data_IF_632050642520
#
_entry.id   IF_632050642520
#
_cell.length_a   1.000
_cell.length_b   1.000
_cell.length_c   1.000
_cell.angle_alpha   90.00
_cell.angle_beta   90.00
_cell.angle_gamma   90.00
#
_symmetry.space_group_name_H-M   'P 1'
#
loop_
_entity.id
_entity.type
_entity.pdbx_description
1 polymer ?
#
# COMPACT_ATOMS: atom_id res chain seq x y z
N UNK A 1 16.87 -4.28 9.01
CA UNK A 1 15.41 -4.92 9.80
C UNK A 1 14.36 -5.13 8.56
N UNK A 2 13.37 -6.15 9.10
CA UNK A 2 12.52 -6.48 7.76
C UNK A 2 11.11 -5.45 7.88
N UNK A 3 10.88 -4.90 7.47
CA UNK A 3 9.45 -4.11 7.73
C UNK A 3 8.56 -4.96 6.00
N UNK A 4 7.59 -5.55 7.01
CA UNK A 4 6.24 -5.76 6.21
C UNK A 4 5.28 -5.03 6.42
N UNK A 5 4.90 -4.63 5.09
CA UNK A 5 3.74 -3.53 4.98
C UNK A 5 2.97 -4.32 3.44
N UNK A 6 1.76 -3.99 3.57
CA UNK A 6 0.32 -3.98 2.47
C UNK A 6 0.67 -3.15 1.03
N UNK A 7 0.12 -3.43 0.19
CA UNK A 7 0.26 -2.87 -1.00
C UNK A 7 -0.40 -1.37 -1.07
N UNK A 8 -1.17 -1.53 -0.06
CA UNK A 8 -2.39 -0.20 0.24
C UNK A 8 -2.26 -0.32 1.58
N UNK A 9 -3.02 0.82 2.02
CA UNK A 9 -3.03 1.22 3.52
C UNK A 9 -4.07 0.51 3.91
N UNK A 10 -4.48 0.20 5.12
CA UNK A 10 -5.94 -0.12 6.10
C UNK A 10 -5.61 0.42 7.78
N UNK A 11 -6.51 0.85 8.63
CA UNK A 11 -6.48 1.63 10.18
C UNK A 11 -8.14 0.63 10.38
N UNK A 12 -7.75 0.57 11.45
CA UNK A 12 -8.34 -0.21 12.63
C UNK A 12 -8.81 1.14 13.70
N UNK A 13 -9.80 1.22 13.82
CA UNK A 13 -10.32 2.38 14.77
C UNK A 13 -10.34 3.74 14.28
N UNK A 14 -10.33 4.70 15.35
CA UNK A 14 -10.32 6.09 15.14
C UNK A 14 -8.97 6.53 14.78
N UNK A 15 -9.03 8.14 14.36
CA UNK A 15 -8.23 8.62 14.46
C UNK A 15 -7.36 9.66 12.63
N UNK A 16 -6.94 9.99 12.19
CA UNK A 16 -6.38 10.68 11.42
C UNK A 16 -5.98 9.34 9.90
N UNK A 17 -6.61 8.99 8.66
CA UNK A 17 -6.04 8.56 7.95
C UNK A 17 -5.76 9.09 6.31
N UNK A 18 -4.62 9.96 6.10
CA UNK A 18 -4.96 10.79 4.91
C UNK A 18 -5.09 10.24 3.83
N UNK A 19 -4.91 9.37 3.31
CA UNK A 19 -5.04 8.47 2.36
C UNK A 19 -6.03 7.50 2.10
N UNK A 20 -7.28 7.73 3.28
CA UNK A 20 -8.19 6.69 3.25
C UNK A 20 -9.38 6.71 1.73
N UNK A 21 -10.22 5.87 1.65
CA UNK A 21 -10.70 6.03 0.97
C UNK A 21 -12.53 5.82 0.85
N UNK A 22 -13.09 6.78 0.74
CA UNK A 22 -14.56 6.78 1.18
C UNK A 22 -15.10 6.35 0.21
N UNK A 23 -14.87 5.78 -1.40
CA UNK A 23 -15.77 5.42 -2.61
C UNK A 23 -15.82 3.83 -2.56
N UNK A 24 -16.34 3.69 -4.13
CA UNK A 24 -16.70 1.99 -4.33
C UNK A 24 -14.79 1.35 -4.25
N UNK A 25 -13.80 1.99 -4.47
CA UNK A 25 -12.60 1.67 -4.36
C UNK A 25 -12.08 1.11 -2.91
N UNK A 26 -12.26 2.06 -2.13
CA UNK A 26 -12.26 1.86 -0.68
C UNK A 26 -12.69 0.75 -0.16
N UNK A 27 -14.52 0.18 -0.39
CA UNK A 27 -15.06 -0.93 -0.76
C UNK A 27 -14.55 -1.71 -1.45
N UNK A 28 -14.04 -1.94 -2.42
CA UNK A 28 -13.75 -2.88 -3.25
C UNK A 28 -12.33 -3.80 -2.28
N UNK A 29 -11.18 -2.67 -2.12
CA UNK A 29 -10.36 -2.88 -1.57
C UNK A 29 -10.33 -3.75 -0.12
N UNK A 30 -11.49 -3.25 1.09
CA UNK A 30 -12.34 -4.08 1.85
C UNK A 30 -12.37 -5.17 1.55
N UNK A 31 -13.20 -5.25 0.51
CA UNK A 31 -13.94 -6.93 0.32
C UNK A 31 -12.82 -8.26 -0.43
N UNK A 32 -11.90 -7.35 -0.99
CA UNK A 32 -10.81 -8.50 -1.56
C UNK A 32 -9.96 -8.69 -0.66
N UNK A 33 -9.66 -8.07 0.24
CA UNK A 33 -8.66 -7.68 0.65
C UNK A 33 -9.07 -9.28 2.20
N UNK A 34 -9.97 -8.82 2.10
CA UNK A 34 -11.21 -9.25 3.85
C UNK A 34 -10.68 -8.61 4.75
N UNK A 35 -10.49 -7.34 4.66
CA UNK A 35 -10.26 -6.49 5.76
C UNK A 35 -11.16 -6.09 6.65
N UNK A 36 -11.74 -7.66 7.55
CA UNK A 36 -12.78 -7.42 8.36
C UNK A 36 -11.99 -7.97 9.64
N UNK A 37 -12.61 -7.53 10.95
CA UNK A 37 -12.20 -8.15 12.01
C UNK A 37 -12.55 -9.48 12.07
N UNK A 38 -11.91 -10.05 12.40
CA UNK A 38 -12.00 -11.40 12.54
C UNK A 38 -12.90 -11.90 13.63
N UNK A 39 -13.18 -11.36 14.72
CA UNK A 39 -14.08 -11.39 15.81
C UNK A 39 -15.35 -10.73 15.48
N UNK A 40 -15.16 -9.28 14.90
CA UNK A 40 -16.25 -8.46 15.39
C UNK A 40 -17.00 -8.38 13.52
N UNK A 41 -16.17 -8.90 12.88
CA UNK A 41 -16.39 -9.00 11.32
C UNK A 41 -16.85 -7.21 10.91
N UNK A 42 -16.48 -6.49 11.87
CA UNK A 42 -16.15 -4.69 11.51
C UNK A 42 -14.93 -4.55 10.22
N UNK A 43 -15.82 -3.75 9.23
CA UNK A 43 -15.42 -3.24 8.26
C UNK A 43 -13.72 -2.38 8.28
N UNK A 44 -12.74 -2.70 8.24
CA UNK A 44 -11.36 -1.68 8.37
C UNK A 44 -11.62 -0.67 7.42
N UNK A 45 -11.11 0.53 7.64
CA UNK A 45 -10.88 1.64 6.75
C UNK A 45 -9.73 1.11 6.24
N UNK A 46 -9.97 1.52 4.39
CA UNK A 46 -8.62 1.50 3.53
C UNK A 46 -8.91 2.28 2.86
N UNK A 47 -7.00 2.25 2.34
CA UNK A 47 -6.72 3.58 1.66
C UNK A 47 -6.29 3.22 0.70
N UNK A 48 -5.53 4.24 -0.13
CA UNK A 48 -3.94 3.70 -0.83
C UNK A 48 -3.10 3.82 -0.16
N UNK A 49 -1.46 3.55 -0.86
CA UNK A 49 -0.14 2.81 -0.33
C UNK A 49 0.14 4.67 0.17
N UNK A 50 0.49 4.63 1.41
CA UNK A 50 1.28 6.17 1.64
C UNK A 50 2.68 6.17 2.15
N UNK A 51 2.88 6.81 1.10
CA UNK A 51 4.73 7.00 1.09
C UNK A 51 5.25 8.16 2.62
N UNK A 52 4.85 9.36 2.79
CA UNK A 52 5.11 9.96 4.01
C UNK A 52 5.26 9.03 4.96
N UNK A 53 4.24 8.05 5.36
CA UNK A 53 3.65 7.34 6.26
C UNK A 53 5.21 6.26 6.66
N UNK A 54 5.18 5.07 5.45
CA UNK A 54 5.98 4.31 5.18
C UNK A 54 7.23 4.64 5.24
N UNK A 55 7.56 5.78 4.51
CA UNK A 55 8.82 6.59 4.96
C UNK A 55 9.34 6.72 6.49
N UNK A 56 8.59 7.21 7.05
CA UNK A 56 8.52 7.78 8.54
C UNK A 56 9.19 6.15 9.19
N UNK A 57 8.24 4.97 9.34
CA UNK A 57 8.29 3.75 9.96
C UNK A 57 9.32 2.96 9.55
N UNK A 58 9.96 3.43 7.77
CA UNK A 58 11.28 2.56 7.74
C UNK A 58 12.36 3.50 8.54
N UNK A 59 12.48 4.69 8.44
CA UNK A 59 13.57 5.56 8.99
C UNK A 59 13.62 5.03 10.80
N UNK A 60 12.85 5.05 11.55
CA UNK A 60 12.29 4.70 13.12
C UNK A 60 12.94 3.57 13.38
N UNK A 61 12.54 2.43 12.64
CA UNK A 61 12.63 0.98 12.98
C UNK A 61 14.11 0.55 12.16
N UNK A 62 14.92 1.40 11.22
CA UNK A 62 16.11 0.78 10.55
C UNK A 62 15.95 -0.11 9.42
N UNK A 63 14.71 -0.18 8.96
CA UNK A 63 13.89 -0.81 8.00
C UNK A 63 15.37 -0.99 6.53
N UNK A 64 15.86 -2.38 6.49
CA UNK A 64 16.61 -2.13 5.33
C UNK A 64 16.29 -2.92 4.38
N UNK A 65 15.14 -3.82 3.94
CA UNK A 65 14.65 -4.45 3.45
C UNK A 65 13.30 -4.80 3.37
N UNK A 66 12.13 -4.74 2.37
CA UNK A 66 10.65 -4.43 2.30
C UNK A 66 9.84 -5.65 1.69
N UNK A 67 9.01 -6.49 2.79
CA UNK A 67 8.15 -7.09 2.49
C UNK A 67 6.83 -6.89 1.68
N UNK A 68 6.28 -6.82 0.79
CA UNK A 68 5.28 -5.99 0.22
C UNK A 68 4.11 -7.38 -0.09
N UNK A 69 2.66 -7.24 0.81
CA UNK A 69 2.09 -7.95 1.10
C UNK A 69 0.82 -7.50 0.11
N UNK A 70 -0.10 -9.06 -0.52
CA UNK A 70 -1.77 -8.23 -0.64
C UNK A 70 -1.64 -7.60 -2.04
N UNK A 71 -0.61 -7.67 -3.30
CA UNK A 71 -0.31 -7.24 -4.54
C UNK A 71 -1.57 -7.53 -5.41
N UNK A 72 -2.21 -8.50 -4.77
CA UNK A 72 -3.56 -9.56 -5.84
C UNK A 72 -4.89 -8.50 -5.34
N UNK A 73 -4.70 -7.78 -4.33
CA UNK A 73 -5.82 -7.07 -4.05
C UNK A 73 -6.55 -5.73 -4.69
N UNK A 74 -4.86 -5.44 -5.54
CA UNK A 74 -4.85 -4.58 -6.75
C UNK A 74 -5.46 -5.02 -8.03
N UNK A 75 -5.21 -6.22 -8.19
CA UNK A 75 -5.75 -6.55 -9.37
C UNK A 75 -6.98 -6.00 -10.11
N UNK A 76 -7.55 -5.68 -11.41
CA UNK A 76 -8.33 -5.69 -11.85
C UNK A 76 -9.12 -3.74 -11.42
N UNK A 77 -7.92 -3.36 -11.37
CA UNK A 77 -8.03 -1.66 -11.43
C UNK A 77 -7.35 -1.18 -12.29
N UNK A 78 -7.89 0.01 -12.86
CA UNK A 78 -7.32 0.36 -14.16
C UNK A 78 -5.80 1.67 -13.76
N UNK A 79 -5.96 2.16 -12.58
CA UNK A 79 -5.43 3.09 -12.00
C UNK A 79 -5.31 2.63 -10.74
N UNK A 80 -4.18 3.18 -10.41
CA UNK A 80 -3.67 2.56 -8.60
C UNK A 80 -3.17 4.06 -7.88
N UNK A 81 -3.54 4.86 -7.44
CA UNK A 81 -2.88 6.04 -6.86
C UNK A 81 -2.14 6.15 -5.47
N UNK A 82 -1.13 6.62 -5.59
CA UNK A 82 0.18 6.47 -4.30
C UNK A 82 0.00 7.72 -4.05
N UNK A 83 0.32 7.93 -2.46
CA UNK A 83 0.62 8.78 -1.85
C UNK A 83 1.37 9.14 -1.65
N UNK A 84 1.81 10.16 -2.65
CA UNK A 84 3.76 11.17 -2.05
C UNK A 84 3.86 12.02 -1.30
N UNK A 85 2.99 12.47 -1.09
CA UNK A 85 3.02 13.94 -0.34
C UNK A 85 1.78 13.85 0.80
N UNK A 86 1.74 15.02 1.69
CA UNK A 86 0.68 15.77 2.46
C UNK A 86 0.82 16.96 1.82
N UNK A 87 -0.45 18.11 1.57
CA UNK A 87 -0.60 19.10 1.52
C UNK A 87 -0.99 19.96 3.32
N UNK A 88 -0.35 20.85 4.06
CA UNK A 88 -0.06 20.77 5.23
C UNK A 88 -0.45 22.24 5.27
N UNK A 89 -1.59 23.25 5.65
CA UNK A 89 -1.16 24.87 5.75
C UNK A 89 -0.83 25.32 4.55
N UNK A 90 -1.45 24.46 3.71
CA UNK A 90 -0.67 24.98 2.08
C UNK A 90 0.67 24.79 1.60
N UNK A 91 1.37 24.30 2.55
CA UNK A 91 2.88 23.95 2.03
C UNK A 91 2.71 21.92 1.64
N UNK A 92 3.41 21.41 1.15
CA UNK A 92 3.57 20.56 0.16
C UNK A 92 4.88 20.04 1.17
N UNK A 93 4.28 18.45 1.93
CA UNK A 93 5.57 18.20 2.65
C UNK A 93 5.27 16.50 2.21
N UNK A 94 6.93 15.86 2.37
CA UNK A 94 7.05 14.41 1.76
C UNK A 94 7.51 13.62 3.36
N UNK A 95 7.02 13.94 4.57
CA UNK A 95 6.92 13.33 6.06
C UNK A 95 5.70 13.21 6.17
N UNK A 96 5.72 12.38 7.29
CA UNK A 96 4.49 12.41 8.69
C UNK A 96 4.76 13.76 9.83
N UNK A 97 3.94 14.55 9.87
CA UNK A 97 4.24 15.17 11.14
C UNK A 97 3.80 14.74 12.64
N UNK A 98 4.87 15.55 13.28
CA UNK A 98 4.39 14.87 14.69
C UNK A 98 3.00 15.33 15.33
N UNK A 99 2.68 16.63 15.10
CA UNK A 99 1.28 17.02 16.16
C UNK A 99 0.01 17.50 14.74
N UNK A 100 0.69 17.62 13.90
CA UNK A 100 -0.91 18.19 12.92
C UNK A 100 -1.05 16.89 11.92
N UNK A 101 -1.65 15.79 12.43
CA UNK A 101 -2.32 14.54 11.56
C UNK A 101 -3.52 14.41 10.94
N UNK A 102 -4.55 15.74 11.64
CA UNK A 102 -5.29 15.50 11.05
C UNK A 102 -5.74 16.36 9.95
N UNK A 103 -5.30 17.45 9.64
CA UNK A 103 -5.38 18.27 7.85
C UNK A 103 -4.39 17.88 7.38
N UNK A 104 -4.35 17.13 7.39
CA UNK A 104 -3.27 16.33 6.00
C UNK A 104 -4.36 15.68 4.77
N UNK A 105 -4.22 16.78 3.83
CA UNK A 105 -4.58 16.48 2.05
C UNK A 105 -3.97 15.83 1.63
N UNK A 106 -4.20 13.99 0.92
CA UNK A 106 -2.76 13.68 -0.02
C UNK A 106 -2.96 13.76 -1.17
N UNK A 107 -1.41 14.23 -1.31
CA UNK A 107 -1.32 14.39 -3.22
C UNK A 107 -1.01 13.22 -3.67
N UNK A 108 -1.50 12.85 -4.60
CA UNK A 108 -1.10 11.23 -5.17
C UNK A 108 -0.41 11.05 -6.13
N UNK A 109 0.05 10.29 -7.02
CA UNK A 109 1.02 10.13 -8.19
C UNK A 109 -0.05 8.63 -8.71
N UNK A 110 -0.55 8.96 -10.05
CA UNK A 110 -1.33 7.88 -11.02
C UNK A 110 -0.41 6.86 -11.91
N UNK A 111 0.03 5.86 -10.92
CA UNK A 111 0.18 4.55 -11.73
C UNK A 111 -0.57 3.38 -12.25
N UNK A 112 -0.10 3.15 -13.44
CA UNK A 112 -0.88 2.24 -14.44
C UNK A 112 -1.37 1.06 -13.54
N UNK A 113 -2.40 0.82 -13.29
CA UNK A 113 -2.90 -0.36 -12.47
C UNK A 113 -3.01 -1.90 -13.32
N UNK A 114 -3.26 -3.10 -13.02
CA UNK A 114 -3.31 -4.47 -13.85
C UNK A 114 -4.70 -4.89 -13.87
N UNK A 115 -5.30 -5.62 -15.02
CA UNK A 115 -6.46 -6.80 -14.88
C UNK A 115 -5.77 -7.94 -14.57
N UNK A 116 -3.92 -8.69 -14.74
CA UNK A 116 -4.16 -9.79 -14.17
C UNK A 116 -4.75 -10.02 -12.70
N UNK A 117 -5.11 -10.80 -12.67
CA UNK A 117 -5.36 -11.65 -11.66
C UNK A 117 -4.10 -12.40 -11.08
N UNK A 118 -3.42 -11.81 -10.12
CA UNK A 118 -2.02 -12.79 -9.32
C UNK A 118 -1.98 -13.54 -8.32
N UNK A 119 -3.65 -14.23 -8.15
CA UNK A 119 -3.21 -14.87 -7.65
C UNK A 119 -3.16 -16.47 -7.56
N UNK A 120 -3.11 -16.64 -9.48
CA UNK A 120 -2.65 -17.63 -10.14
C UNK A 120 -1.19 -17.68 -10.62
N UNK A 121 -0.14 -16.96 -10.28
CA UNK A 121 0.65 -17.07 -10.70
C UNK A 121 1.73 -18.26 -10.13
N UNK A 122 2.54 -18.29 -10.66
CA UNK A 122 3.40 -19.38 -9.90
C UNK A 122 4.87 -18.99 -9.92
N UNK A 123 4.68 -17.56 -10.12
CA UNK A 123 6.53 -16.76 -10.05
C UNK A 123 5.73 -15.43 -10.53
N UNK A 124 6.92 -14.58 -9.75
CA UNK A 124 6.60 -13.36 -9.84
C UNK A 124 7.32 -13.06 -11.63
N UNK A 125 7.88 -13.25 -12.39
CA UNK A 125 8.22 -13.14 -13.73
C UNK A 125 6.78 -13.48 -14.48
N UNK A 126 5.78 -13.94 -14.19
CA UNK A 126 4.47 -14.22 -14.69
C UNK A 126 3.67 -12.45 -14.35
N UNK A 127 4.29 -12.07 -13.68
CA UNK A 127 2.92 -10.89 -13.14
C UNK A 127 3.24 -10.09 -14.49
N UNK A 128 2.33 -9.53 -14.59
CA UNK A 128 2.19 -7.95 -15.66
C UNK A 128 3.16 -6.95 -15.76
N UNK A 129 4.12 -6.40 -16.36
CA UNK A 129 4.52 -5.30 -16.36
C UNK A 129 4.76 -4.03 -15.38
N UNK A 130 3.27 -3.66 -15.28
CA UNK A 130 2.88 -2.92 -14.03
C UNK A 130 2.79 -3.47 -12.66
N UNK A 131 3.19 -4.60 -12.82
CA UNK A 131 3.27 -5.29 -11.05
C UNK A 131 4.92 -4.42 -10.78
N UNK A 132 5.43 -4.80 -11.46
CA UNK A 132 7.26 -4.69 -11.52
C UNK A 132 7.57 -3.03 -11.13
N UNK A 133 6.39 -2.48 -12.60
CA UNK A 133 6.49 -0.59 -12.36
C UNK A 133 6.22 0.03 -11.12
N UNK A 134 5.06 -0.60 -10.20
CA UNK A 134 4.83 -0.41 -9.20
C UNK A 134 5.46 -1.20 -8.29
N UNK A 135 6.11 -1.73 -8.04
CA UNK A 135 7.39 -2.38 -7.00
C UNK A 135 8.65 -1.19 -7.14
N UNK A 136 8.98 -1.15 -8.49
CA UNK A 136 10.08 -0.14 -8.87
C UNK A 136 9.74 1.25 -8.30
N UNK A 137 8.42 1.71 -8.61
CA UNK A 137 8.45 2.97 -8.02
C UNK A 137 8.38 3.29 -6.57
N UNK A 138 8.06 2.39 -5.84
CA UNK A 138 8.04 1.89 -4.43
C UNK A 138 9.21 1.81 -3.88
N UNK A 139 10.58 0.93 -4.74
CA UNK A 139 11.35 1.11 -4.18
C UNK A 139 12.46 2.03 -4.35
N UNK A 140 12.09 3.13 -5.53
CA UNK A 140 12.46 4.27 -5.72
C UNK A 140 12.07 5.05 -4.89
N UNK A 141 10.90 5.43 -4.55
CA UNK A 141 10.67 6.55 -3.57
C UNK A 141 11.17 6.16 -2.43
N UNK A 142 11.07 4.83 -1.58
CA UNK A 142 11.57 4.63 -0.30
C UNK A 142 12.52 4.24 -0.07
N UNK A 143 13.46 4.39 -1.38
CA UNK A 143 14.86 4.12 -1.23
C UNK A 143 15.43 3.15 -0.24
N UNK A 144 14.83 1.64 -0.25
CA UNK A 144 14.51 0.59 0.16
C UNK A 144 13.82 -0.83 -0.62
N UNK A 145 15.12 -1.63 -0.55
CA UNK A 145 14.55 -2.79 -1.35
C UNK A 145 13.31 -3.74 -0.76
N UNK A 146 12.41 -4.19 -1.91
CA UNK A 146 10.96 -5.17 -1.70
C UNK A 146 11.93 -6.15 -2.13
N UNK A 147 12.14 -7.40 -1.33
CA UNK A 147 12.81 -8.22 -1.58
C UNK A 147 11.95 -9.36 -1.56
N UNK A 148 10.56 -9.51 -0.44
CA UNK A 148 9.46 -10.67 -0.92
C UNK A 148 7.86 -9.92 -0.94
N UNK A 149 7.66 -10.29 -2.21
CA UNK A 149 6.14 -10.26 -2.86
C UNK A 149 4.84 -11.05 -2.95
N UNK A 150 3.96 -11.09 -1.86
CA UNK A 150 2.73 -12.13 -1.76
C UNK A 150 1.81 -11.06 -2.90
N UNK A 151 0.81 -12.09 -3.26
CA UNK A 151 -0.09 -12.32 -4.31
C UNK A 151 -1.25 -13.38 -4.24
N UNK A 152 -1.48 -13.36 -2.73
CA UNK A 152 -2.42 -14.52 -2.02
C UNK A 152 -2.07 -14.73 -0.65
N UNK A 153 -2.90 -15.89 0.01
CA UNK A 153 -3.00 -16.02 1.57
C UNK A 153 -2.27 -17.22 1.75
N UNK A 154 -1.73 -18.14 0.27
CA UNK A 154 -1.19 -18.98 0.52
C UNK A 154 0.59 -18.88 0.72
N UNK A 155 1.65 -19.88 1.54
CA UNK A 155 2.60 -19.99 1.31
C UNK A 155 3.75 -19.88 0.16
N UNK A 156 2.57 -20.54 -0.65
CA UNK A 156 3.44 -20.82 -2.26
C UNK A 156 2.95 -19.37 -2.83
N UNK A 157 2.18 -18.48 -2.56
CA UNK A 157 1.61 -17.17 -3.43
C UNK A 157 2.91 -16.14 -2.70
N UNK A 158 3.78 -16.22 -2.29
CA UNK A 158 5.17 -15.59 -1.84
C UNK A 158 6.42 -15.71 -2.26
N UNK A 159 6.86 -15.03 -3.26
CA UNK A 159 7.51 -14.89 -4.33
C UNK A 159 8.85 -13.82 -3.94
N UNK A 160 10.13 -14.57 -3.91
CA UNK A 160 11.77 -13.79 -3.53
C UNK A 160 11.93 -12.69 -4.74
N UNK A 161 13.01 -11.96 -4.32
CA UNK A 161 13.64 -11.03 -5.70
C UNK A 161 14.43 -10.85 -5.42
#
# INVERSE_FOLDING_TARGET
VIGIFKAYCTRVGSGPFPSELFDEIGARLAKIGNEFGSTTGRARRCGWIDLPALKYAININGVTQLNMMKADVLSGLETINVCTHYMLDGNKIDYLPFEDNENLTPVYTELKGWDKDLMHISSLDEAPQEVHDYIAYLEKELETPISIVSVGPDRKQTFFR
#
